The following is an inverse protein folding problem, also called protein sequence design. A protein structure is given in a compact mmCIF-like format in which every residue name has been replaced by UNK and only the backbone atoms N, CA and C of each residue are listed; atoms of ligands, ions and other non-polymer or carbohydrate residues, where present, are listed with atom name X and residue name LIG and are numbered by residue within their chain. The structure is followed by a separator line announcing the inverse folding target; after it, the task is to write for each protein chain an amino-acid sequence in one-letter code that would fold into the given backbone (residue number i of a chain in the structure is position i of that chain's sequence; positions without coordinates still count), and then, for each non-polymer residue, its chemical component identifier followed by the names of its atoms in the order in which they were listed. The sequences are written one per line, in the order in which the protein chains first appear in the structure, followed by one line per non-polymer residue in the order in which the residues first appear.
data_IF_231273733823
#
_entry.id   IF_231273733823
#
_cell.length_a   1.000
_cell.length_b   1.000
_cell.length_c   1.000
_cell.angle_alpha   90.00
_cell.angle_beta   90.00
_cell.angle_gamma   90.00
#
_symmetry.space_group_name_H-M   'P 1'
#
loop_
_entity.id
_entity.type
_entity.pdbx_description
1 polymer ?
#
# COMPACT_ATOMS: atom_id res chain seq x y z
N UNK A 1 -16.21 16.26 -9.74
CA UNK A 1 -14.85 15.74 -10.24
C UNK A 1 -14.80 14.67 -10.83
N UNK A 2 -14.58 14.14 -11.54
CA UNK A 2 -14.42 12.81 -12.15
C UNK A 2 -12.99 11.70 -12.23
N UNK A 3 -12.81 10.55 -11.34
CA UNK A 3 -12.72 9.27 -11.37
C UNK A 3 -11.74 9.14 -12.61
N UNK A 4 -10.59 8.91 -12.41
CA UNK A 4 -9.19 8.49 -13.23
C UNK A 4 -8.14 7.20 -12.95
N UNK A 5 -7.91 6.58 -13.64
CA UNK A 5 -6.59 5.50 -13.11
C UNK A 5 -5.95 5.31 -14.24
N UNK A 6 -4.55 5.91 -14.44
CA UNK A 6 -3.46 5.84 -15.16
C UNK A 6 -2.42 4.96 -15.07
N UNK A 7 -2.85 4.00 -14.13
CA UNK A 7 -1.96 3.13 -14.09
C UNK A 7 -2.46 1.84 -14.14
N UNK A 8 -2.63 1.15 -15.54
CA UNK A 8 -2.90 -0.30 -15.61
C UNK A 8 -2.36 -1.00 -16.27
N UNK A 9 -2.21 -1.91 -16.33
CA UNK A 9 -1.90 -3.09 -16.83
C UNK A 9 -2.47 -4.08 -17.58
N UNK A 10 -2.12 -4.08 -18.84
CA UNK A 10 -3.17 -5.53 -19.71
C UNK A 10 -2.79 -6.66 -20.91
N UNK A 11 -1.22 -5.93 -20.28
CA UNK A 11 -0.11 -7.12 -21.40
C UNK A 11 0.71 -7.64 -20.23
N UNK A 12 0.95 -8.68 -20.27
CA UNK A 12 2.06 -9.79 -19.13
C UNK A 12 3.49 -9.06 -20.38
N UNK A 13 4.14 -8.32 -19.04
CA UNK A 13 5.54 -8.17 -19.66
C UNK A 13 6.57 -9.25 -18.70
N UNK A 14 7.84 -8.83 -18.53
CA UNK A 14 8.90 -9.27 -17.96
C UNK A 14 9.12 -8.97 -16.96
N UNK A 15 8.14 -7.54 -16.40
CA UNK A 15 8.49 -7.19 -15.18
C UNK A 15 7.40 -7.58 -14.47
N UNK A 16 6.36 -8.27 -14.61
CA UNK A 16 5.18 -8.67 -14.28
C UNK A 16 5.95 -10.05 -13.40
N UNK A 17 5.64 -10.38 -12.25
CA UNK A 17 6.06 -11.19 -10.95
C UNK A 17 5.34 -12.75 -10.99
N UNK A 18 3.87 -12.64 -12.26
CA UNK A 18 3.25 -13.99 -12.18
C UNK A 18 2.64 -13.45 -13.09
N UNK A 19 2.67 -14.74 -13.78
CA UNK A 19 1.34 -14.87 -14.91
C UNK A 19 0.55 -14.39 -14.84
N UNK A 20 -0.03 -13.18 -15.42
CA UNK A 20 -1.91 -13.02 -15.51
C UNK A 20 -2.49 -12.91 -16.90
N UNK A 21 -3.58 -13.04 -17.01
CA UNK A 21 -4.58 -13.27 -18.60
C UNK A 21 -5.44 -12.00 -18.48
N UNK A 22 -4.93 -11.10 -19.55
CA UNK A 22 -6.03 -9.98 -19.06
C UNK A 22 -7.31 -10.44 -19.99
N UNK A 23 -8.46 -10.18 -19.02
CA UNK A 23 -9.45 -9.82 -19.10
C UNK A 23 -10.23 -8.67 -19.49
N UNK A 24 -11.21 -8.70 -20.86
CA UNK A 24 -11.56 -7.43 -21.41
C UNK A 24 -12.97 -7.06 -20.27
N UNK A 25 -13.69 -8.17 -19.83
CA UNK A 25 -14.87 -7.66 -18.87
C UNK A 25 -14.16 -7.48 -18.04
N UNK A 26 -13.16 -8.36 -17.45
CA UNK A 26 -13.04 -7.75 -15.93
C UNK A 26 -12.69 -6.32 -15.65
N UNK A 27 -11.67 -5.77 -16.78
CA UNK A 27 -11.59 -4.01 -17.08
C UNK A 27 -12.85 -3.60 -17.03
N UNK A 28 -13.81 -4.18 -17.84
CA UNK A 28 -15.14 -3.01 -17.99
C UNK A 28 -15.94 -3.02 -16.53
N UNK A 29 -15.93 -4.71 -15.50
CA UNK A 29 -16.59 -4.58 -14.50
C UNK A 29 -15.41 -3.46 -13.59
N UNK A 30 -14.28 -3.39 -13.30
CA UNK A 30 -13.90 -1.96 -12.88
C UNK A 30 -14.10 -0.72 -12.79
N UNK A 31 -14.05 -0.57 -14.88
CA UNK A 31 -14.51 0.63 -15.18
C UNK A 31 -15.78 0.90 -14.49
N UNK A 32 -16.48 -0.26 -14.44
CA UNK A 32 -18.06 0.28 -13.82
C UNK A 32 -18.36 0.18 -12.76
N UNK A 33 -17.45 -0.64 -11.93
CA UNK A 33 -17.93 -0.48 -10.30
C UNK A 33 -17.15 0.84 -9.85
N UNK A 34 -15.69 1.05 -10.47
CA UNK A 34 -15.06 2.27 -9.69
C UNK A 34 -15.56 3.43 -10.68
N UNK A 35 -16.41 3.66 -11.27
CA UNK A 35 -17.15 4.63 -11.96
C UNK A 35 -16.49 5.93 -12.77
N UNK A 36 -15.21 4.68 -13.38
CA UNK A 36 -13.89 5.67 -13.86
C UNK A 36 -14.33 6.70 -15.38
N UNK A 37 -13.78 7.71 -15.37
CA UNK A 37 -14.06 8.77 -16.44
C UNK A 37 -13.37 8.84 -17.41
N UNK A 38 -12.01 7.99 -17.25
CA UNK A 38 -10.80 8.14 -18.27
C UNK A 38 -9.69 6.80 -17.22
N UNK A 39 -8.89 6.24 -18.14
CA UNK A 39 -7.87 5.35 -17.81
C UNK A 39 -7.14 5.41 -18.70
N UNK A 40 -5.35 5.39 -18.55
CA UNK A 40 -4.09 4.74 -19.19
C UNK A 40 -3.76 3.38 -19.13
N UNK A 41 -3.37 2.83 -20.64
CA UNK A 41 -3.09 1.47 -20.56
C UNK A 41 -0.87 1.68 -20.45
N UNK A 42 -0.66 1.34 -19.24
CA UNK A 42 0.71 1.38 -18.91
C UNK A 42 1.63 0.37 -18.93
N UNK A 43 1.58 -0.71 -19.83
CA UNK A 43 2.05 -1.76 -19.63
C UNK A 43 3.64 -1.36 -19.24
N UNK A 44 4.73 -2.25 -18.77
CA UNK A 44 5.83 -1.85 -18.49
C UNK A 44 7.02 -1.81 -19.57
N UNK A 45 7.99 -0.84 -20.18
CA UNK A 45 8.34 -0.94 -21.03
C UNK A 45 8.28 -1.54 -22.55
N UNK A 46 6.61 -1.09 -22.56
CA UNK A 46 6.05 -1.91 -23.58
C UNK A 46 4.97 -1.37 -24.24
N UNK A 47 4.62 -1.15 -25.66
CA UNK A 47 2.90 -0.30 -25.99
C UNK A 47 2.55 -1.53 -26.92
N UNK A 48 1.58 -2.40 -26.58
CA UNK A 48 1.12 -3.10 -27.60
C UNK A 48 -0.08 -2.61 -28.24
N UNK A 49 -0.35 -2.00 -29.47
CA UNK A 49 -0.97 -0.80 -30.35
C UNK A 49 -2.53 -2.07 -30.51
N UNK A 50 -2.35 -2.98 -30.89
CA UNK A 50 -3.69 -3.99 -31.08
C UNK A 50 -4.43 -4.28 -29.86
N UNK A 51 -3.96 -4.01 -28.53
CA UNK A 51 -4.64 -4.76 -27.33
C UNK A 51 -5.04 -2.83 -27.00
N UNK A 52 -4.70 -1.80 -27.21
CA UNK A 52 -5.30 -0.85 -26.33
C UNK A 52 -5.96 -0.44 -27.77
N UNK A 53 -5.75 -1.05 -28.94
CA UNK A 53 -7.41 -0.53 -30.13
C UNK A 53 -8.61 -1.00 -29.55
N UNK A 54 -7.89 -2.78 -28.85
CA UNK A 54 -9.21 -3.63 -28.91
C UNK A 54 -9.74 -2.67 -27.06
N UNK A 55 -9.03 -2.64 -26.31
CA UNK A 55 -10.02 -1.92 -24.87
C UNK A 55 -10.40 -0.17 -25.02
N UNK A 56 -9.58 0.21 -25.50
CA UNK A 56 -10.46 1.78 -26.42
C UNK A 56 -11.62 1.65 -27.23
N UNK A 57 -12.01 0.37 -27.84
CA UNK A 57 -12.92 0.05 -28.50
C UNK A 57 -14.02 -0.61 -27.70
N UNK A 58 -14.01 -0.79 -26.40
CA UNK A 58 -14.66 -2.00 -25.96
C UNK A 58 -15.26 -1.05 -24.56
N UNK A 59 -14.96 0.34 -24.39
CA UNK A 59 -15.49 0.80 -23.25
C UNK A 59 -15.40 2.30 -23.84
N UNK A 60 -16.89 2.50 -23.20
CA UNK A 60 -17.25 4.16 -23.77
C UNK A 60 -16.74 5.27 -22.69
N UNK A 61 -15.33 5.01 -22.03
CA UNK A 61 -14.93 5.81 -21.79
C UNK A 61 -13.39 6.59 -22.20
N UNK A 62 -12.57 7.53 -22.17
CA UNK A 62 -11.59 8.09 -22.31
C UNK A 62 -10.41 6.77 -21.94
N UNK A 63 -9.68 6.47 -23.02
CA UNK A 63 -8.70 5.26 -23.25
C UNK A 63 -7.46 6.18 -23.57
N UNK A 64 -6.28 6.09 -22.83
CA UNK A 64 -5.15 6.68 -23.41
C UNK A 64 -4.02 5.62 -23.68
N UNK A 65 -2.83 6.53 -24.31
CA UNK A 65 -1.81 5.13 -24.80
C UNK A 65 -1.03 5.73 -23.81
N UNK A 66 -0.03 4.83 -23.23
CA UNK A 66 0.88 4.79 -21.61
C UNK A 66 1.52 3.69 -21.71
N UNK A 67 2.60 4.20 -20.97
CA UNK A 67 3.41 2.77 -20.54
C UNK A 67 3.93 3.30 -19.23
N UNK A 68 4.27 2.59 -18.34
CA UNK A 68 5.02 2.63 -17.01
C UNK A 68 6.43 2.15 -17.29
N UNK A 69 7.81 3.40 -17.66
CA UNK A 69 9.21 2.85 -18.01
C UNK A 69 10.21 2.55 -16.66
N UNK A 70 10.86 1.74 -16.99
CA UNK A 70 12.30 1.77 -16.27
C UNK A 70 13.12 2.93 -16.44
N UNK A 71 13.21 3.86 -15.36
CA UNK A 71 14.33 5.08 -15.61
C UNK A 71 15.48 5.16 -14.42
N UNK A 72 16.71 5.11 -15.12
CA UNK A 72 17.71 4.94 -14.22
C UNK A 72 17.87 6.22 -13.18
N UNK A 73 18.16 5.86 -11.93
CA UNK A 73 18.73 6.41 -10.69
C UNK A 73 19.92 6.26 -10.00
N UNK A 74 20.63 6.67 -9.49
CA UNK A 74 21.83 6.66 -8.77
C UNK A 74 22.08 5.49 -8.44
N UNK A 75 20.81 4.68 -7.86
CA UNK A 75 21.00 2.98 -7.50
C UNK A 75 19.95 2.41 -8.17
N UNK A 76 20.22 1.55 -9.04
CA UNK A 76 19.55 0.96 -10.11
C UNK A 76 18.42 1.25 -10.73
N UNK A 77 17.05 1.28 -10.68
CA UNK A 77 16.22 2.14 -11.25
C UNK A 77 14.72 2.21 -10.59
N UNK A 78 13.93 3.17 -10.79
CA UNK A 78 12.56 3.66 -10.58
C UNK A 78 11.70 3.85 -11.68
N UNK A 79 10.66 4.11 -11.41
CA UNK A 79 9.36 4.08 -12.09
C UNK A 79 8.69 5.11 -13.05
N UNK A 80 8.24 5.56 -14.27
CA UNK A 80 7.83 7.11 -14.82
C UNK A 80 6.60 6.09 -15.32
N UNK A 81 5.62 7.09 -15.11
CA UNK A 81 4.31 6.60 -15.77
C UNK A 81 4.47 7.43 -17.08
N UNK A 82 4.48 7.33 -18.42
CA UNK A 82 4.31 8.20 -19.77
C UNK A 82 2.91 7.65 -20.66
N UNK A 83 2.16 9.01 -20.20
CA UNK A 83 1.00 8.82 -20.82
C UNK A 83 0.74 10.19 -22.42
N UNK A 84 0.56 9.69 -23.57
CA UNK A 84 0.85 10.41 -24.62
C UNK A 84 -0.83 10.75 -25.21
N UNK A 85 -0.94 11.90 -25.81
CA UNK A 85 -1.75 12.56 -26.75
C UNK A 85 -2.30 11.02 -27.86
N UNK A 86 -3.73 10.64 -27.52
CA UNK A 86 -3.77 10.20 -28.54
C UNK A 86 -4.04 10.60 -30.09
N UNK A 87 -3.30 11.84 -30.67
CA UNK A 87 -2.92 12.48 -31.81
C UNK A 87 -1.60 12.23 -31.84
N UNK A 88 -0.85 11.51 -30.81
CA UNK A 88 0.74 11.32 -31.28
C UNK A 88 0.85 9.77 -31.28
N UNK A 89 -0.07 9.00 -30.99
CA UNK A 89 0.08 7.21 -30.70
C UNK A 89 1.24 6.85 -31.59
N UNK A 90 1.07 7.20 -32.81
CA UNK A 90 2.46 6.89 -33.65
C UNK A 90 3.56 7.09 -33.59
N UNK A 91 3.95 7.84 -32.71
CA UNK A 91 5.34 8.62 -32.42
C UNK A 91 5.60 7.93 -31.26
N UNK A 92 4.65 7.99 -30.46
CA UNK A 92 4.69 6.92 -29.14
C UNK A 92 4.95 5.43 -29.82
N UNK A 93 4.21 4.83 -30.17
CA UNK A 93 4.55 3.48 -30.36
C UNK A 93 5.70 3.30 -31.25
N UNK A 94 6.21 4.13 -31.64
CA UNK A 94 7.58 4.00 -32.35
C UNK A 94 8.56 3.97 -31.58
N UNK A 95 8.75 5.16 -30.90
CA UNK A 95 9.57 5.50 -30.05
C UNK A 95 9.09 3.84 -28.92
N UNK A 96 8.30 3.38 -28.62
CA UNK A 96 8.21 2.35 -27.74
C UNK A 96 8.79 0.90 -28.15
N UNK A 97 8.69 1.14 -29.11
CA UNK A 97 8.99 -0.10 -29.82
C UNK A 97 10.33 -0.22 -30.26
N UNK A 98 11.42 0.84 -30.06
CA UNK A 98 12.58 1.30 -29.69
C UNK A 98 12.99 1.22 -28.17
N UNK A 99 12.57 1.12 -27.23
CA UNK A 99 12.66 1.18 -25.83
C UNK A 99 12.25 -0.38 -25.53
N UNK A 100 11.76 -0.95 -25.65
CA UNK A 100 11.30 -2.05 -25.52
C UNK A 100 12.24 -3.47 -26.39
N UNK A 101 12.59 -2.68 -27.41
CA UNK A 101 14.33 -3.52 -27.84
C UNK A 101 15.58 -3.15 -27.21
N UNK A 102 15.65 -2.61 -26.82
CA UNK A 102 16.82 -1.56 -25.86
C UNK A 102 16.42 -2.31 -24.59
N UNK A 103 15.85 -2.24 -23.99
CA UNK A 103 15.39 -3.03 -22.85
C UNK A 103 14.77 -4.02 -22.44
N UNK A 104 14.44 -5.32 -23.04
CA UNK A 104 13.60 -6.22 -22.99
C UNK A 104 13.65 -7.33 -21.61
N UNK A 105 14.40 -6.94 -21.08
CA UNK A 105 14.16 -7.54 -19.67
C UNK A 105 13.54 -6.50 -18.57
N UNK A 106 13.31 -7.41 -17.24
CA UNK A 106 12.23 -7.14 -15.77
C UNK A 106 13.00 -6.16 -15.57
N UNK A 107 14.75 -5.91 -15.27
CA UNK A 107 15.13 -4.68 -14.47
C UNK A 107 16.37 -4.11 -15.18
N UNK A 108 15.93 -3.98 -16.97
CA UNK A 108 16.66 -2.93 -17.93
C UNK A 108 15.78 -2.19 -17.94
N UNK A 109 16.66 -1.05 -17.85
CA UNK A 109 16.22 0.56 -17.48
C UNK A 109 17.06 1.45 -18.24
N UNK A 110 16.66 2.41 -18.33
CA UNK A 110 17.19 3.58 -19.92
C UNK A 110 17.51 5.03 -18.78
N UNK A 111 18.15 5.90 -19.41
CA UNK A 111 18.35 7.27 -18.60
C UNK A 111 17.18 7.96 -19.18
N UNK A 112 17.23 8.89 -18.51
CA UNK A 112 16.03 10.26 -18.66
C UNK A 112 16.59 10.61 -19.98
N UNK A 113 17.40 11.07 -20.63
CA UNK A 113 17.92 11.48 -21.34
C UNK A 113 17.95 10.44 -23.54
N UNK A 114 17.90 9.41 -22.86
CA UNK A 114 17.51 8.63 -23.62
C UNK A 114 15.90 8.73 -24.09
N UNK A 115 15.66 8.27 -23.15
CA UNK A 115 13.71 8.50 -23.25
C UNK A 115 13.60 9.93 -23.56
N UNK A 116 13.93 10.94 -23.20
CA UNK A 116 13.75 12.29 -23.95
C UNK A 116 14.15 12.41 -25.57
N UNK A 117 15.52 11.34 -26.44
CA UNK A 117 15.23 11.24 -27.69
C UNK A 117 14.31 10.61 -28.06
N UNK A 118 13.81 9.10 -27.76
CA UNK A 118 12.96 8.34 -28.32
C UNK A 118 11.93 9.12 -28.38
N UNK A 119 11.24 9.94 -27.56
CA UNK A 119 10.13 10.61 -27.27
C UNK A 119 10.25 12.36 -27.78
N UNK A 120 10.83 13.11 -28.62
CA UNK A 120 10.71 14.14 -28.64
C UNK A 120 9.53 15.47 -28.28
N UNK A 121 8.57 14.75 -28.16
CA UNK A 121 6.91 15.21 -27.99
C UNK A 121 7.12 14.84 -26.38
N UNK A 122 7.57 14.36 -25.67
CA UNK A 122 7.54 13.64 -24.16
C UNK A 122 7.00 15.22 -22.99
N UNK A 123 7.53 16.38 -23.35
CA UNK A 123 7.24 17.76 -22.58
C UNK A 123 5.67 18.02 -22.68
N UNK A 124 5.03 17.14 -23.81
CA UNK A 124 3.54 17.57 -24.26
C UNK A 124 2.58 16.57 -23.72
N UNK A 125 3.17 15.62 -23.67
CA UNK A 125 1.99 14.29 -22.52
C UNK A 125 2.25 14.67 -21.01
N UNK A 126 1.86 13.21 -20.49
CA UNK A 126 1.75 13.52 -18.97
C UNK A 126 3.00 12.88 -18.57
N UNK A 127 3.65 13.09 -17.60
CA UNK A 127 5.11 12.37 -17.17
C UNK A 127 4.67 12.39 -15.60
N UNK A 128 4.31 11.42 -15.03
CA UNK A 128 4.08 10.70 -13.48
C UNK A 128 5.06 9.67 -12.78
N UNK A 129 6.34 10.69 -12.41
CA UNK A 129 7.28 10.02 -11.99
C UNK A 129 6.72 8.69 -10.18
N UNK A 130 7.11 8.07 -10.31
CA UNK A 130 6.65 7.06 -8.99
C UNK A 130 7.42 7.91 -7.86
N UNK A 131 7.26 8.48 -6.62
CA UNK A 131 7.51 8.93 -5.45
C UNK A 131 7.30 8.24 -4.34
N UNK A 132 6.34 8.29 -3.58
CA UNK A 132 6.39 7.62 -2.14
C UNK A 132 5.80 6.12 -2.53
N UNK A 133 5.83 5.59 -3.90
CA UNK A 133 5.57 3.90 -3.77
C UNK A 133 6.48 3.33 -3.55
N UNK A 134 6.92 2.07 -4.59
CA UNK A 134 7.78 1.03 -5.02
C UNK A 134 8.76 1.41 -5.99
N UNK A 135 9.48 0.96 -6.54
CA UNK A 135 10.34 1.66 -7.47
C UNK A 135 10.30 3.40 -7.46
N UNK A 136 10.21 3.76 -6.61
CA UNK A 136 10.23 5.10 -6.53
C UNK A 136 11.54 6.02 -6.87
N UNK A 137 11.59 6.91 -7.67
CA UNK A 137 12.48 8.01 -7.87
C UNK A 137 13.49 8.32 -6.39
N UNK A 138 15.10 8.68 -6.98
CA UNK A 138 15.50 9.48 -6.22
C UNK A 138 15.37 10.78 -6.04
N UNK A 139 15.34 12.28 -5.19
CA UNK A 139 15.72 13.31 -5.06
C UNK A 139 16.51 14.48 -6.35
N UNK A 140 17.48 13.59 -6.68
CA UNK A 140 18.45 14.03 -8.03
C UNK A 140 17.95 13.69 -9.09
N UNK A 141 17.22 12.17 -9.54
CA UNK A 141 16.33 11.96 -10.76
C UNK A 141 15.24 12.83 -10.85
N UNK A 142 14.08 13.00 -9.81
CA UNK A 142 13.97 13.62 -10.04
C UNK A 142 13.99 14.96 -10.13
N UNK A 143 14.65 15.59 -9.67
CA UNK A 143 14.86 17.39 -9.91
C UNK A 143 15.48 17.15 -11.38
N UNK A 144 16.33 16.27 -12.07
CA UNK A 144 16.86 16.18 -13.30
C UNK A 144 15.87 16.17 -14.70
N UNK A 145 14.85 15.34 -14.22
CA UNK A 145 13.47 14.81 -14.51
C UNK A 145 12.73 16.59 -14.87
N UNK A 146 12.43 16.98 -13.58
CA UNK A 146 12.05 18.33 -13.85
C UNK A 146 12.85 19.30 -14.05
N UNK A 147 13.42 20.01 -14.74
CA UNK A 147 14.43 20.69 -14.91
C UNK A 147 14.91 20.69 -16.89
N UNK A 148 14.35 19.09 -17.30
CA UNK A 148 14.49 18.81 -18.73
C UNK A 148 13.12 18.55 -18.88
N UNK A 149 12.17 18.23 -18.52
CA UNK A 149 10.73 18.06 -19.04
C UNK A 149 9.70 18.66 -18.48
N UNK A 150 10.01 18.69 -17.39
CA UNK A 150 8.84 18.79 -16.16
C UNK A 150 8.15 17.26 -15.89
N UNK A 151 7.36 17.41 -14.53
CA UNK A 151 6.73 16.41 -14.80
C UNK A 151 5.43 16.96 -13.87
N UNK A 152 3.72 16.55 -14.19
CA UNK A 152 2.60 16.91 -14.78
C UNK A 152 1.71 16.42 -13.09
N UNK A 153 2.68 15.53 -12.32
CA UNK A 153 2.03 14.90 -11.10
C UNK A 153 3.19 13.30 -10.22
N UNK A 154 3.25 13.34 -9.18
CA UNK A 154 3.53 12.14 -8.27
C UNK A 154 3.12 11.22 -7.68
N UNK A 155 3.03 9.95 -8.45
CA UNK A 155 2.82 9.00 -7.82
C UNK A 155 2.91 8.47 -6.72
N UNK A 156 2.03 8.39 -5.89
CA UNK A 156 2.27 7.56 -4.34
C UNK A 156 1.39 6.60 -4.19
N UNK A 157 1.84 5.27 -3.14
CA UNK A 157 1.62 3.86 -2.73
C UNK A 157 0.08 4.06 -2.44
N UNK A 158 -0.64 4.96 -1.74
CA UNK A 158 -1.68 4.91 -1.00
C UNK A 158 -2.17 6.55 -0.45
N UNK A 159 -3.28 6.25 0.04
CA UNK A 159 -4.12 7.76 0.82
C UNK A 159 -3.26 8.46 2.12
N UNK A 160 -3.22 7.56 2.46
CA UNK A 160 -1.92 7.72 3.60
C UNK A 160 -0.72 8.46 2.89
N UNK A 161 -0.15 7.88 2.21
CA UNK A 161 1.15 8.54 1.65
C UNK A 161 0.69 10.13 1.25
N UNK A 162 -0.58 10.17 0.20
CA UNK A 162 -1.26 11.15 -0.16
C UNK A 162 -0.97 12.37 1.14
N UNK A 163 -1.85 12.01 2.09
CA UNK A 163 -2.23 13.26 3.16
C UNK A 163 -0.72 13.33 3.99
N UNK A 164 -0.03 12.79 4.17
CA UNK A 164 1.37 12.96 4.61
C UNK A 164 2.35 13.72 3.58
N UNK A 165 2.63 13.76 2.57
CA UNK A 165 3.43 14.61 1.47
C UNK A 165 2.51 15.63 0.71
N UNK A 166 1.18 15.72 0.82
CA UNK A 166 0.66 16.93 -0.07
C UNK A 166 1.10 18.11 0.17
N UNK A 167 1.29 18.67 0.97
CA UNK A 167 1.89 20.02 1.76
C UNK A 167 2.84 20.17 1.28
N UNK A 168 3.86 19.23 1.13
CA UNK A 168 5.60 19.46 0.85
C UNK A 168 5.52 19.17 -0.83
N UNK A 169 4.71 18.49 -1.14
CA UNK A 169 5.53 18.12 -2.79
C UNK A 169 5.38 19.50 -3.82
N UNK A 170 6.06 19.51 -5.33
CA UNK A 170 6.03 20.15 -5.89
C UNK A 170 5.32 19.65 -7.13
N UNK A 171 4.69 19.17 -6.97
CA UNK A 171 3.45 18.93 -7.90
C UNK A 171 2.27 17.72 -7.47
N UNK A 172 1.25 18.14 -7.82
CA UNK A 172 -0.27 16.79 -7.50
C UNK A 172 0.64 15.96 -7.26
N UNK A 173 -0.25 15.16 -6.37
CA UNK A 173 -0.03 14.10 -5.98
C UNK A 173 -1.27 13.14 -6.27
N UNK A 174 -0.97 12.13 -6.73
CA UNK A 174 -1.63 10.51 -7.40
C UNK A 174 -1.85 9.24 -6.58
N UNK A 175 -2.98 9.02 -6.51
CA UNK A 175 -2.88 7.23 -6.45
C UNK A 175 -3.96 6.55 -7.41
N UNK A 176 -3.34 6.19 -8.01
CA UNK A 176 -3.66 4.73 -9.11
C UNK A 176 -3.54 3.45 -9.09
N UNK A 177 -4.64 2.58 -9.24
CA UNK A 177 -4.56 1.30 -8.85
C UNK A 177 -3.23 -0.01 -9.13
N UNK A 178 -2.22 0.32 -9.87
CA UNK A 178 -1.33 -0.91 -10.67
C UNK A 178 -2.20 -2.05 -10.79
N UNK A 179 -3.31 -1.99 -11.22
CA UNK A 179 -4.28 -3.17 -11.02
C UNK A 179 -3.94 -3.81 -12.90
N UNK A 180 -3.87 -5.33 -12.94
CA UNK A 180 -3.43 -6.17 -13.68
C UNK A 180 -5.25 -7.36 -13.94
N UNK A 181 -6.07 -6.32 -14.60
CA UNK A 181 -7.34 -6.65 -14.41
C UNK A 181 -7.57 -8.02 -15.47
N UNK A 182 -7.46 -9.54 -14.96
CA UNK A 182 -7.26 -10.64 -15.91
C UNK A 182 -8.09 -11.72 -14.61
N UNK A 183 -8.24 -13.17 -15.33
CA UNK A 183 -8.96 -14.18 -15.30
C UNK A 183 -8.00 -14.36 -13.94
N UNK A 184 -8.71 -14.79 -13.02
CA UNK A 184 -8.29 -15.41 -11.59
C UNK A 184 -7.61 -16.68 -11.85
N UNK A 185 -6.55 -16.81 -10.93
CA UNK A 185 -6.07 -18.05 -11.05
C UNK A 185 -6.50 -18.79 -9.80
N UNK A 186 -6.31 -20.71 -9.98
CA UNK A 186 -7.56 -20.96 -9.47
C UNK A 186 -7.37 -20.57 -7.73
N UNK A 187 -6.20 -20.15 -7.23
CA UNK A 187 -5.58 -20.10 -5.88
C UNK A 187 -5.76 -18.93 -5.29
N UNK A 188 -5.76 -17.76 -6.07
CA UNK A 188 -5.89 -16.75 -5.73
C UNK A 188 -7.66 -15.97 -4.95
N UNK A 189 -7.42 -15.22 -3.56
CA UNK A 189 -8.71 -15.26 -3.05
C UNK A 189 -9.38 -13.71 -4.10
N UNK A 190 -10.75 -14.03 -4.08
CA UNK A 190 -11.76 -13.11 -4.60
C UNK A 190 -11.22 -12.11 -4.46
N UNK A 191 -11.74 -11.89 -2.53
CA UNK A 191 -11.95 -10.41 -2.46
C UNK A 191 -10.25 -9.59 -3.03
N UNK A 192 -9.33 -10.47 -2.93
CA UNK A 192 -7.76 -9.42 -3.39
C UNK A 192 -7.89 -8.28 -4.61
N UNK A 193 -8.90 -9.28 -5.17
CA UNK A 193 -8.70 -8.61 -6.33
C UNK A 193 -10.13 -7.42 -6.73
N UNK A 194 -10.98 -7.12 -6.35
CA UNK A 194 -12.01 -6.40 -5.92
C UNK A 194 -11.09 -5.60 -5.13
N UNK A 195 -10.25 -5.73 -3.78
CA UNK A 195 -9.56 -4.86 -2.96
C UNK A 195 -8.57 -3.96 -4.15
N UNK A 196 -7.85 -4.55 -4.41
CA UNK A 196 -7.06 -3.96 -5.38
C UNK A 196 -7.76 -3.00 -6.84
N UNK A 197 -8.86 -3.68 -7.35
CA UNK A 197 -9.47 -2.16 -7.78
C UNK A 197 -10.19 -1.25 -6.94
N UNK A 198 -9.95 -0.84 -5.80
CA UNK A 198 -10.46 0.03 -4.99
C UNK A 198 -9.57 0.73 -4.63
N UNK A 199 -8.22 0.60 -4.86
CA UNK A 199 -7.02 1.73 -4.66
C UNK A 199 -6.86 2.31 -5.55
N UNK A 200 -7.21 2.52 -6.66
CA UNK A 200 -7.11 3.92 -7.39
C UNK A 200 -8.00 4.96 -7.23
N UNK A 201 -7.47 5.93 -6.58
CA UNK A 201 -8.82 7.02 -5.83
C UNK A 201 -8.24 8.52 -6.39
N UNK A 202 -7.70 8.74 -7.97
CA UNK A 202 -7.60 10.09 -8.59
C UNK A 202 -9.06 10.51 -8.59
N UNK A 203 -8.78 12.12 -8.40
CA UNK A 203 -10.49 12.31 -8.69
C UNK A 203 -9.54 13.84 -9.58
N UNK A 204 -10.26 13.99 -11.19
CA UNK A 204 -9.77 15.46 -11.31
C UNK A 204 -11.26 16.14 -11.35
N UNK A 205 -10.78 17.12 -11.23
CA UNK A 205 -11.52 18.63 -11.47
C UNK A 205 -11.22 19.39 -13.37
N UNK A 206 -12.35 18.74 -14.44
CA UNK A 206 -12.20 19.00 -15.45
C UNK A 206 -13.38 18.73 -16.31
N UNK A 207 -14.06 19.50 -17.33
CA UNK A 207 -15.17 19.49 -17.44
C UNK A 207 -15.10 18.16 -18.82
N UNK A 208 -14.39 18.06 -19.37
CA UNK A 208 -13.91 16.92 -20.32
C UNK A 208 -12.84 16.06 -20.30
N UNK A 209 -13.03 15.00 -20.61
CA UNK A 209 -12.42 13.98 -20.61
C UNK A 209 -11.15 14.03 -21.92
N UNK A 210 -10.77 15.32 -22.20
CA UNK A 210 -10.08 15.30 -23.81
C UNK A 210 -8.36 15.34 -23.14
N UNK A 211 -7.30 14.71 -23.71
CA UNK A 211 -5.93 14.90 -23.14
C UNK A 211 -5.64 16.09 -22.78
N UNK A 212 -6.13 17.12 -23.08
CA UNK A 212 -5.55 18.48 -23.30
C UNK A 212 -6.49 18.94 -21.67
N UNK A 213 -7.31 18.78 -21.55
CA UNK A 213 -8.50 19.23 -20.41
C UNK A 213 -7.65 18.48 -19.19
N UNK A 214 -7.13 16.95 -19.54
CA UNK A 214 -6.63 16.62 -18.14
C UNK A 214 -5.08 17.27 -18.09
N UNK A 215 -4.58 17.44 -18.80
CA UNK A 215 -3.01 17.81 -18.82
C UNK A 215 -3.33 19.29 -18.30
N UNK A 216 -4.18 20.16 -18.46
CA UNK A 216 -4.40 21.47 -17.44
C UNK A 216 -4.90 21.14 -16.66
N UNK A 217 -5.68 20.45 -16.05
CA UNK A 217 -5.98 19.96 -14.24
C UNK A 217 -5.18 19.74 -13.77
N UNK A 218 -3.97 19.01 -14.39
CA UNK A 218 -2.71 18.74 -13.37
C UNK A 218 -1.68 19.91 -13.24
N UNK A 219 -1.88 20.73 -13.91
CA UNK A 219 -1.27 22.46 -13.63
C UNK A 219 -1.66 22.71 -12.29
N UNK A 220 -2.80 22.61 -11.72
CA UNK A 220 -2.90 23.02 -9.97
C UNK A 220 -2.96 21.41 -9.23
N UNK A 221 -2.66 21.75 -7.88
CA UNK A 221 -2.96 20.77 -6.87
C UNK A 221 -4.70 20.44 -6.97
N UNK A 222 -4.85 21.84 -6.58
CA UNK A 222 -6.49 22.11 -6.04
C UNK A 222 -7.75 21.54 -7.19
N UNK A 223 -6.73 20.51 -8.23
CA UNK A 223 -7.69 19.82 -9.52
C UNK A 223 -7.74 18.59 -9.07
N UNK A 224 -6.68 18.28 -8.33
CA UNK A 224 -6.41 16.58 -8.04
C UNK A 224 -6.57 16.31 -6.44
N UNK A 225 -7.57 15.72 -6.54
CA UNK A 225 -7.99 14.90 -4.87
C UNK A 225 -8.26 13.27 -5.18
N UNK A 226 -7.79 12.67 -4.31
CA UNK A 226 -8.08 11.53 -3.66
C UNK A 226 -9.27 11.13 -3.39
N UNK A 227 -10.12 11.75 -2.68
CA UNK A 227 -11.42 11.82 -1.83
C UNK A 227 -12.38 12.42 -3.19
N UNK A 228 -13.44 11.96 -3.65
CA UNK A 228 -14.80 12.68 -4.02
C UNK A 228 -14.99 13.87 -3.09
N UNK A 229 -14.58 15.03 -3.86
CA UNK A 229 -14.81 16.63 -3.18
C UNK A 229 -16.56 16.19 -3.80
N UNK A 230 -17.84 15.91 -3.20
CA UNK A 230 -18.94 16.13 -3.66
C UNK A 230 -19.38 17.56 -3.19
N UNK A 231 -19.10 18.34 -3.53
CA UNK A 231 -19.57 19.49 -3.97
C UNK A 231 -20.75 19.81 -4.38
N UNK A 232 -21.40 18.76 -4.81
CA UNK A 232 -22.89 18.78 -5.46
C UNK A 232 -23.12 17.24 -4.52
N UNK A 233 -23.00 17.03 -3.36
CA UNK A 233 -23.63 15.92 -2.66
C UNK A 233 -24.84 16.87 -1.60
N UNK A 234 -25.67 17.14 -2.06
CA UNK A 234 -26.76 17.73 -1.26
C UNK A 234 -27.13 16.88 -0.47
N UNK A 235 -27.38 17.06 1.06
CA UNK A 235 -27.49 15.91 1.77
C UNK A 235 -29.56 16.50 2.62
N UNK A 236 -29.85 18.13 2.10
CA UNK A 236 -30.67 18.34 2.00
C UNK A 236 -31.61 18.80 0.82
N UNK A 237 -32.93 18.77 0.46
CA UNK A 237 -33.50 19.22 -0.60
C UNK A 237 -32.64 20.64 -1.06
N UNK A 238 -32.54 21.40 -0.08
CA UNK A 238 -32.17 22.60 -0.45
C UNK A 238 -30.58 22.85 -0.93
N UNK A 239 -30.26 21.83 -1.10
CA UNK A 239 -28.40 21.92 -1.51
C UNK A 239 -27.37 21.88 -0.76
N UNK A 240 -27.79 22.04 0.56
CA UNK A 240 -26.93 22.03 1.78
C UNK A 240 -25.30 20.99 1.32
N UNK A 241 -24.33 22.11 0.75
CA UNK A 241 -23.03 21.08 0.40
C UNK A 241 -22.52 20.36 1.78
N UNK A 242 -22.21 19.27 1.42
CA UNK A 242 -21.33 18.39 2.51
C UNK A 242 -20.82 17.21 2.09
N UNK A 243 -19.71 16.87 2.95
CA UNK A 243 -18.69 15.65 2.31
C UNK A 243 -19.69 14.36 2.84
N UNK A 244 -19.11 13.73 2.14
CA UNK A 244 -19.57 11.95 2.71
C UNK A 244 -19.37 11.72 4.13
N UNK A 245 -18.10 12.32 4.06
CA UNK A 245 -17.05 11.84 5.43
C UNK A 245 -16.64 12.32 6.66
N UNK A 246 -16.58 13.74 6.49
CA UNK A 246 -16.82 14.54 8.10
C UNK A 246 -16.95 15.89 7.86
N UNK A 247 -18.31 16.62 8.49
CA UNK A 247 -18.43 18.25 8.08
C UNK A 247 -18.44 18.28 9.82
N UNK A 248 -17.85 19.75 9.84
CA UNK A 248 -18.03 20.26 11.01
C UNK A 248 -19.09 21.65 10.71
N UNK A 249 -19.94 21.78 11.75
CA UNK A 249 -20.71 22.54 11.42
C UNK A 249 -20.71 23.94 12.42
N UNK A 250 -19.83 25.21 12.02
CA UNK A 250 -19.68 25.81 13.00
C UNK A 250 -20.86 27.09 12.87
N UNK A 251 -20.88 27.76 14.08
CA UNK A 251 -22.06 28.90 14.10
C UNK A 251 -22.30 29.29 16.06
N UNK A 252 -22.57 30.61 15.87
CA UNK A 252 -22.33 30.98 17.11
C UNK A 252 -23.69 30.26 17.68
N UNK A 253 -23.97 30.22 19.17
CA UNK A 253 -25.16 29.60 19.99
C UNK A 253 -26.35 30.42 19.59
N UNK A 254 -27.22 28.62 19.61
CA UNK A 254 -28.68 29.48 19.05
C UNK A 254 -28.75 29.68 17.43
N UNK A 255 -27.68 29.61 16.83
CA UNK A 255 -27.49 30.00 14.97
C UNK A 255 -28.35 28.33 14.20
N UNK A 256 -28.93 27.50 14.68
CA UNK A 256 -29.82 26.22 14.13
C UNK A 256 -29.20 25.23 13.86
N UNK A 257 -27.73 25.50 14.32
CA UNK A 257 -27.02 23.64 14.30
C UNK A 257 -27.60 22.37 14.78
N UNK A 258 -27.73 22.16 15.26
CA UNK A 258 -29.00 20.95 16.40
C UNK A 258 -30.16 20.60 15.28
N UNK A 259 -30.71 22.23 14.97
CA UNK A 259 -31.85 21.94 13.94
C UNK A 259 -31.51 21.30 12.66
N UNK A 260 -30.15 21.67 12.13
CA UNK A 260 -29.54 21.62 10.63
C UNK A 260 -29.17 20.01 10.58
N UNK A 261 -28.18 19.58 11.93
CA UNK A 261 -27.86 18.61 12.15
C UNK A 261 -29.50 17.44 12.56
N UNK A 262 -30.40 18.07 12.93
CA UNK A 262 -31.72 16.78 12.93
C UNK A 262 -32.63 17.00 11.96
N UNK A 263 -32.27 17.64 10.55
CA UNK A 263 -33.09 18.08 9.67
C UNK A 263 -31.99 16.39 8.54
N UNK A 264 -30.50 16.79 8.96
CA UNK A 264 -30.06 15.69 8.20
C UNK A 264 -30.35 14.50 8.66
N UNK A 265 -30.41 14.13 9.79
CA UNK A 265 -30.75 13.06 10.11
C UNK A 265 -31.57 12.10 9.64
N UNK A 266 -32.99 13.50 9.83
CA UNK A 266 -34.90 12.75 9.04
C UNK A 266 -34.48 12.66 7.77
N UNK A 267 -33.16 13.01 6.79
CA UNK A 267 -32.85 12.51 5.57
C UNK A 267 -32.28 11.38 5.59
N UNK A 268 -32.24 10.54 6.36
CA UNK A 268 -31.90 9.05 6.11
C UNK A 268 -32.54 8.11 6.63
N UNK A 269 -32.64 6.93 6.87
CA UNK A 269 -33.31 5.73 7.25
C UNK A 269 -32.60 5.34 8.70
N UNK A 270 -33.60 5.02 9.42
CA UNK A 270 -33.47 5.12 11.28
C UNK A 270 -32.74 3.71 11.12
N UNK A 271 -31.86 2.69 10.25
CA UNK A 271 -30.94 2.01 10.48
C UNK A 271 -29.53 2.66 10.28
N UNK A 272 -29.11 3.77 8.95
CA UNK A 272 -28.37 3.99 8.20
C UNK A 272 -27.94 5.19 9.38
N UNK A 273 -28.50 5.24 10.05
CA UNK A 273 -28.45 7.00 11.21
C UNK A 273 -27.42 6.54 12.61
N UNK A 274 -26.87 7.36 12.73
CA UNK A 274 -26.46 7.36 14.51
C UNK A 274 -26.35 8.32 14.52
N UNK A 275 -27.10 8.68 15.98
CA UNK A 275 -26.89 10.66 16.74
C UNK A 275 -26.67 10.38 18.07
N UNK A 276 -25.31 11.42 18.36
CA UNK A 276 -24.91 10.82 19.96
C UNK A 276 -25.03 12.23 20.05
N UNK A 277 -25.86 12.64 21.21
CA UNK A 277 -26.30 13.92 21.84
C UNK A 277 -25.57 14.57 22.57
N UNK A 278 -25.26 16.01 22.97
CA UNK A 278 -24.26 16.52 23.63
C UNK A 278 -24.47 16.22 25.01
N UNK A 279 -23.41 15.88 25.74
CA UNK A 279 -23.36 15.27 27.19
C UNK A 279 -23.90 14.16 26.98
N UNK A 280 -24.42 13.25 25.83
CA UNK A 280 -24.64 11.83 26.31
C UNK A 280 -23.34 10.81 26.81
N UNK A 281 -22.28 11.67 26.48
CA UNK A 281 -21.27 11.03 27.38
C UNK A 281 -20.88 11.15 29.05
N UNK A 282 -21.67 12.65 29.55
CA UNK A 282 -21.20 12.95 30.41
C UNK A 282 -22.86 11.94 31.55
N UNK A 283 -23.67 11.47 31.02
CA UNK A 283 -24.60 10.95 31.69
C UNK A 283 -23.84 9.19 31.87
N UNK A 284 -24.10 9.22 33.47
CA UNK A 284 -23.62 7.89 34.05
C UNK A 284 -23.96 6.57 33.88
N UNK A 285 -24.79 6.27 32.95
CA UNK A 285 -25.30 5.42 32.31
C UNK A 285 -24.59 4.82 31.04
N UNK A 286 -24.08 5.98 30.33
CA UNK A 286 -23.93 5.93 28.87
C UNK A 286 -21.99 6.28 29.09
N UNK A 287 -22.02 6.88 30.18
CA UNK A 287 -20.13 7.05 30.75
C UNK A 287 -20.02 5.25 31.09
N UNK A 288 -20.50 4.53 31.92
CA UNK A 288 -20.37 3.41 32.17
C UNK A 288 -20.14 2.48 30.87
N UNK A 289 -20.87 2.42 30.07
CA UNK A 289 -21.18 1.62 28.50
C UNK A 289 -19.97 2.14 27.66
N UNK A 290 -19.62 3.54 27.63
CA UNK A 290 -18.54 3.83 26.94
C UNK A 290 -16.91 3.57 27.85
N UNK A 291 -17.00 3.57 28.95
CA UNK A 291 -16.00 3.44 30.13
C UNK A 291 -15.46 1.48 29.73
N UNK A 292 -16.83 1.21 29.35
CA UNK A 292 -16.98 -0.67 29.07
C UNK A 292 -16.43 -1.11 27.84
N UNK A 293 -16.69 -0.35 26.73
CA UNK A 293 -16.04 -0.52 25.25
C UNK A 293 -14.82 -0.47 25.36
N UNK A 294 -14.19 1.26 26.32
CA UNK A 294 -12.87 1.33 26.10
C UNK A 294 -11.86 0.25 26.71
N UNK A 295 -12.44 -0.40 28.10
CA UNK A 295 -11.94 -1.32 28.16
C UNK A 295 -11.88 -2.39 27.73
N UNK A 296 -12.72 -2.73 26.74
CA UNK A 296 -12.97 -3.87 25.95
C UNK A 296 -11.64 -3.74 24.60
N UNK A 297 -11.92 -2.57 24.37
CA UNK A 297 -10.93 -2.26 23.06
C UNK A 297 -9.54 -1.93 23.92
N UNK A 298 -9.17 -1.74 25.04
CA UNK A 298 -7.91 -1.84 25.58
C UNK A 298 -7.15 -3.42 25.91
N UNK A 299 -8.26 -3.74 26.34
CA UNK A 299 -8.24 -5.24 26.62
C UNK A 299 -7.82 -6.31 25.44
N UNK A 300 -8.59 -5.86 24.03
CA UNK A 300 -7.90 -6.47 22.74
C UNK A 300 -7.01 -6.62 22.12
N UNK A 301 -6.24 -4.49 22.59
CA UNK A 301 -5.29 -4.42 22.07
C UNK A 301 -4.08 -5.12 23.19
N UNK A 302 -4.31 -5.22 24.50
CA UNK A 302 -3.63 -5.79 25.53
C UNK A 302 -3.61 -7.39 25.56
N UNK A 303 -4.40 -7.90 24.73
CA UNK A 303 -4.24 -9.90 24.28
C UNK A 303 -3.32 -9.43 23.31
N UNK A 304 -3.52 -8.68 22.08
CA UNK A 304 -2.94 -8.98 21.23
C UNK A 304 -1.74 -8.60 20.63
N UNK A 305 -1.06 -7.72 21.69
CA UNK A 305 0.10 -6.55 21.85
C UNK A 305 0.83 -7.06 23.07
N UNK A 306 0.22 -6.72 24.13
CA UNK A 306 0.95 -6.81 25.23
C UNK A 306 0.98 -7.89 26.03
N UNK A 307 0.48 -9.31 26.07
CA UNK A 307 0.59 -10.40 26.38
C UNK A 307 1.56 -10.81 25.50
N UNK A 308 1.41 -11.09 24.20
CA UNK A 308 2.44 -11.87 23.42
C UNK A 308 4.45 -11.17 23.79
N UNK A 309 3.92 -9.61 24.40
CA UNK A 309 5.71 -9.21 24.57
C UNK A 309 5.83 -9.94 26.03
N UNK A 310 4.83 -9.72 27.14
CA UNK A 310 4.93 -10.15 28.65
C UNK A 310 5.24 -11.85 28.23
N UNK A 311 4.88 -12.28 27.77
CA UNK A 311 5.22 -13.88 27.51
C UNK A 311 6.31 -14.42 26.93
N UNK A 312 6.76 -13.30 26.11
CA UNK A 312 8.21 -13.44 25.53
C UNK A 312 9.01 -12.87 26.42
N UNK A 313 8.93 -11.87 27.47
CA UNK A 313 9.71 -11.18 28.42
C UNK A 313 9.87 -12.25 29.13
N UNK A 314 8.90 -13.20 29.35
CA UNK A 314 8.69 -14.15 30.99
C UNK A 314 9.30 -15.26 30.38
N UNK A 315 9.64 -15.51 28.98
CA UNK A 315 10.45 -16.75 28.74
C UNK A 315 12.25 -16.65 28.64
N UNK A 316 12.17 -15.41 28.03
CA UNK A 316 13.38 -14.71 27.87
C UNK A 316 14.21 -14.50 29.78
N UNK A 317 13.30 -13.99 30.58
CA UNK A 317 13.69 -14.38 31.88
C UNK A 317 13.76 -15.60 32.81
N UNK A 318 12.95 -16.29 32.30
CA UNK A 318 13.10 -17.46 32.85
C UNK A 318 14.71 -18.64 32.39
N UNK A 319 14.87 -18.43 31.02
CA UNK A 319 16.16 -18.64 30.46
C UNK A 319 17.74 -18.78 31.36
N UNK A 320 17.80 -19.82 31.86
CA UNK A 320 19.01 -20.23 32.31
C UNK A 320 19.94 -20.47 31.55
N UNK A 321 21.03 -19.65 31.27
CA UNK A 321 21.69 -19.69 30.29
C UNK A 321 22.90 -20.94 30.75
N UNK A 322 23.02 -20.73 32.40
CA UNK A 322 23.88 -21.72 32.82
C UNK A 322 23.18 -23.04 33.09
N UNK A 323 22.24 -23.50 33.06
CA UNK A 323 21.55 -24.59 32.96
C UNK A 323 21.88 -25.28 31.89
N UNK A 324 21.35 -24.29 30.12
CA UNK A 324 21.90 -25.21 28.85
C UNK A 324 22.67 -25.08 28.90
N UNK A 325 24.33 -24.51 29.31
CA UNK A 325 25.18 -25.09 29.17
C UNK A 325 26.07 -26.04 29.82
N UNK A 326 25.07 -26.11 31.32
CA UNK A 326 25.85 -27.29 32.22
C UNK A 326 25.06 -28.67 31.17
N UNK A 327 23.99 -28.57 30.70
CA UNK A 327 23.34 -29.75 29.50
C UNK A 327 24.16 -29.95 28.60
N UNK A 328 24.50 -29.23 27.82
CA UNK A 328 25.76 -29.09 26.74
C UNK A 328 26.75 -29.74 27.09
N UNK A 329 27.27 -29.32 28.08
CA UNK A 329 28.65 -30.24 28.74
C UNK A 329 28.22 -31.26 29.61
N UNK A 330 27.19 -31.69 30.35
CA UNK A 330 26.73 -33.06 30.56
C UNK A 330 26.80 -34.49 29.44
N UNK A 331 26.05 -33.49 28.11
CA UNK A 331 25.96 -34.31 27.11
C UNK A 331 27.17 -34.76 26.70
N UNK A 332 28.13 -33.64 26.54
CA UNK A 332 29.38 -34.06 26.02
C UNK A 332 30.63 -34.98 26.83
N UNK A 333 30.22 -34.62 28.13
CA UNK A 333 30.76 -35.34 29.03
C UNK A 333 30.13 -36.95 29.18
N UNK A 334 29.03 -37.41 28.32
CA UNK A 334 28.14 -38.32 28.57
C UNK A 334 28.60 -39.00 27.57
N UNK A 335 28.69 -38.46 26.02
CA UNK A 335 29.28 -38.90 24.77
C UNK A 335 30.91 -39.44 24.87
N UNK A 336 31.55 -38.61 25.21
CA UNK A 336 32.57 -39.25 25.84
C UNK A 336 33.06 -40.44 26.55
N UNK A 337 32.73 -40.67 27.61
CA UNK A 337 32.13 -41.57 28.58
C UNK A 337 31.69 -43.25 27.52
N UNK A 338 30.40 -42.65 27.00
CA UNK A 338 29.93 -43.44 25.89
C UNK A 338 31.17 -43.89 25.38
N UNK A 339 32.07 -42.95 24.30
CA UNK A 339 32.79 -43.73 23.56
C UNK A 339 34.32 -44.57 24.06
N UNK A 340 34.72 -43.56 25.64
CA UNK A 340 35.58 -44.90 25.95
C UNK A 340 35.08 -46.27 26.86
N UNK A 341 33.74 -46.26 26.65
CA UNK A 341 33.54 -47.62 27.29
C UNK A 341 34.13 -49.05 26.51
N UNK A 342 34.87 -49.83 27.19
CA UNK A 342 35.05 -51.27 26.23
C UNK A 342 33.89 -52.11 26.02
N UNK A 343 34.07 -51.98 24.99
CA UNK A 343 32.25 -53.24 24.43
C UNK A 343 32.99 -53.86 23.12
N UNK A 344 32.30 -55.07 23.08
CA UNK A 344 32.65 -56.15 22.33
C UNK A 344 32.13 -56.37 21.58
N UNK A 345 31.06 -55.21 20.99
CA UNK A 345 30.17 -55.21 19.91
C UNK A 345 29.59 -53.67 19.72
N UNK A 346 29.73 -52.99 18.92
CA UNK A 346 29.37 -51.93 18.88
C UNK A 346 27.67 -52.03 17.77
N UNK A 347 27.21 -53.17 17.27
CA UNK A 347 26.03 -53.13 16.56
C UNK A 347 24.94 -53.35 17.86
N UNK A 348 25.10 -53.69 19.08
CA UNK A 348 23.93 -53.74 20.42
C UNK A 348 24.18 -52.53 20.58
N UNK A 349 24.24 -51.42 21.05
CA UNK A 349 23.92 -50.38 21.81
C UNK A 349 23.59 -49.18 20.81
N UNK A 350 21.94 -48.69 20.74
CA UNK A 350 21.48 -47.54 19.93
C UNK A 350 22.43 -46.07 20.49
N UNK A 351 22.76 -45.27 19.72
CA UNK A 351 23.59 -44.16 19.80
C UNK A 351 23.31 -43.38 20.76
N UNK A 352 22.00 -43.40 20.89
CA UNK A 352 21.25 -42.60 22.17
C UNK A 352 19.64 -43.37 22.13
N UNK A 353 18.94 -43.23 23.68
CA UNK A 353 17.98 -43.50 24.23
C UNK A 353 16.96 -42.25 23.64
N UNK A 354 16.08 -42.26 22.49
CA UNK A 354 15.00 -41.29 22.17
C UNK A 354 13.88 -41.43 23.27
N UNK A 355 13.91 -41.81 24.09
CA UNK A 355 12.93 -41.35 25.38
C UNK A 355 13.62 -40.44 26.59
N UNK A 356 15.16 -40.01 26.62
CA UNK A 356 15.61 -39.19 27.12
C UNK A 356 15.77 -37.35 26.48
N UNK A 357 15.51 -37.60 25.55
CA UNK A 357 15.35 -35.99 24.52
C UNK A 357 13.95 -35.76 24.12
N UNK A 358 13.04 -35.57 24.83
CA UNK A 358 11.96 -34.51 24.62
C UNK A 358 12.69 -33.48 24.40
N UNK A 359 12.37 -33.53 22.94
CA UNK A 359 13.10 -32.28 22.09
C UNK A 359 12.07 -31.47 21.36
N UNK A 360 11.58 -29.93 22.66
CA UNK A 360 10.71 -29.36 22.02
C UNK A 360 10.85 -29.11 20.40
N UNK A 361 10.24 -29.21 19.49
CA UNK A 361 10.74 -29.16 18.18
C UNK A 361 11.05 -27.45 17.99
N UNK A 362 12.26 -27.34 16.77
CA UNK A 362 12.97 -25.94 16.84
C UNK A 362 11.98 -25.41 15.93
N UNK A 363 11.11 -26.29 15.28
CA UNK A 363 10.24 -25.09 14.49
C UNK A 363 9.19 -24.60 15.71
N UNK A 364 8.93 -24.86 16.77
CA UNK A 364 7.88 -24.00 17.71
C UNK A 364 8.74 -22.99 18.15
N UNK A 365 10.17 -22.99 18.30
CA UNK A 365 11.00 -22.05 19.43
C UNK A 365 11.38 -20.97 17.95
N UNK A 366 11.59 -21.56 16.85
CA UNK A 366 11.58 -20.45 15.46
C UNK A 366 10.38 -19.44 15.34
N UNK A 367 8.97 -20.26 15.13
CA UNK A 367 8.21 -19.23 14.77
C UNK A 367 7.98 -18.51 16.12
N UNK A 368 8.13 -18.79 17.09
CA UNK A 368 7.94 -17.74 18.21
C UNK A 368 8.62 -16.59 18.37
N UNK A 369 10.14 -16.73 18.23
CA UNK A 369 11.02 -16.01 17.34
C UNK A 369 10.84 -14.92 16.26
N UNK A 370 10.41 -15.83 14.99
CA UNK A 370 9.90 -14.60 14.01
C UNK A 370 8.39 -14.19 14.64
N UNK A 371 7.48 -14.61 15.52
CA UNK A 371 6.44 -13.55 16.05
C UNK A 371 6.65 -12.21 16.78
N UNK A 372 7.81 -12.98 17.37
CA UNK A 372 8.38 -11.93 18.69
C UNK A 372 9.17 -10.30 17.88
N UNK A 373 10.11 -11.48 17.11
CA UNK A 373 10.92 -10.08 15.69
C UNK A 373 10.08 -9.42 15.12
N UNK A 374 9.07 -9.82 14.61
CA UNK A 374 8.02 -8.86 13.96
C UNK A 374 6.67 -8.12 14.77
N UNK A 375 6.61 -8.24 16.26
CA UNK A 375 6.05 -7.25 16.77
C UNK A 375 6.91 -6.56 17.59
N UNK A 376 8.42 -6.51 18.09
CA UNK A 376 9.25 -5.68 18.31
C UNK A 376 9.33 -5.16 17.63
N UNK A 377 9.95 -5.17 15.89
CA UNK A 377 9.68 -4.30 15.34
C UNK A 377 8.41 -3.13 14.88
N UNK A 378 6.94 -3.90 14.52
CA UNK A 378 5.91 -3.13 14.49
C UNK A 378 5.89 -2.25 16.14
N UNK A 379 6.52 -2.25 16.80
CA UNK A 379 6.52 -1.43 17.83
C UNK A 379 7.34 -0.61 18.13
N UNK A 380 8.46 -0.32 17.42
CA UNK A 380 9.53 0.12 17.53
C UNK A 380 9.27 1.17 16.47
N UNK A 381 8.70 0.91 15.27
CA UNK A 381 8.06 1.90 13.98
C UNK A 381 7.32 2.63 14.10
N UNK A 382 6.60 2.56 15.66
CA UNK A 382 5.64 3.08 15.96
C UNK A 382 4.12 2.66 16.26
N UNK A 383 4.16 1.46 15.43
CA UNK A 383 2.59 0.74 15.20
C UNK A 383 1.49 2.10 14.70
N UNK A 384 0.44 1.04 15.22
CA UNK A 384 -0.85 1.96 15.01
C UNK A 384 -1.24 3.36 15.90
N UNK A 385 -0.36 3.30 17.09
CA UNK A 385 -0.31 4.67 17.87
C UNK A 385 0.89 5.18 18.25
N UNK A 386 1.89 5.75 17.55
CA UNK A 386 3.35 6.16 17.60
C UNK A 386 3.26 7.17 18.79
N UNK A 387 2.77 7.95 19.55
CA UNK A 387 2.49 8.82 20.22
C UNK A 387 2.19 8.11 21.63
N UNK A 388 1.42 7.12 21.77
CA UNK A 388 1.24 6.13 22.54
C UNK A 388 2.68 5.56 22.46
N UNK A 389 2.97 5.10 21.91
CA UNK A 389 4.54 3.67 22.45
C UNK A 389 5.43 4.57 22.77
N UNK A 390 6.00 5.68 22.17
CA UNK A 390 6.60 6.58 22.64
C UNK A 390 6.78 7.36 24.51
N UNK A 391 5.61 7.26 24.63
CA UNK A 391 5.29 7.92 25.73
C UNK A 391 6.03 6.63 27.09
N UNK A 392 5.46 5.41 26.50
CA UNK A 392 6.03 4.56 27.61
C UNK A 392 6.85 3.50 27.53
N UNK A 393 7.67 3.93 26.12
CA UNK A 393 8.81 2.74 25.60
C UNK A 393 9.92 3.47 25.16
N UNK A 394 10.86 3.33 25.53
CA UNK A 394 12.32 4.04 25.24
C UNK A 394 12.68 2.58 24.15
N UNK A 395 12.64 3.88 22.46
CA UNK A 395 13.32 3.26 21.46
C UNK A 395 14.14 2.56 21.27
N UNK A 396 15.15 2.94 22.18
CA UNK A 396 16.45 2.00 22.01
C UNK A 396 16.32 0.96 22.88
N UNK A 397 15.63 0.74 23.62
CA UNK A 397 15.34 -0.54 24.25
C UNK A 397 14.97 -1.79 23.76
N UNK A 398 13.54 -1.10 23.05
CA UNK A 398 13.43 -2.11 21.49
C UNK A 398 14.07 -2.36 20.16
N UNK A 399 14.78 -1.33 19.86
CA UNK A 399 16.22 -1.87 19.05
C UNK A 399 17.35 -2.53 19.50
N UNK A 400 17.50 -2.58 21.00
CA UNK A 400 18.64 -3.04 21.71
C UNK A 400 17.57 -4.86 21.95
N UNK A 401 16.62 -5.41 21.90
CA UNK A 401 15.87 -6.16 22.12
C UNK A 401 15.74 -7.01 20.57
N UNK A 402 15.94 -6.25 19.70
CA UNK A 402 15.38 -7.20 18.13
C UNK A 402 17.25 -7.09 17.88
N UNK A 403 18.18 -6.06 18.02
CA UNK A 403 19.51 -6.78 18.15
C UNK A 403 19.76 -7.92 18.92
N UNK A 404 19.60 -8.20 20.27
CA UNK A 404 19.91 -9.43 21.21
C UNK A 404 19.15 -10.52 20.82
N UNK A 405 18.15 -10.43 19.55
CA UNK A 405 16.87 -11.46 18.92
C UNK A 405 17.89 -12.55 17.92
N UNK A 406 19.09 -11.17 17.54
CA UNK A 406 19.69 -11.43 15.92
C UNK A 406 20.92 -12.81 16.14
N UNK A 407 21.32 -12.70 17.60
CA UNK A 407 22.47 -13.09 17.89
C UNK A 407 22.27 -14.45 18.72
N UNK A 408 20.71 -15.06 18.91
CA UNK A 408 20.80 -15.91 19.49
C UNK A 408 20.19 -16.84 18.26
#
# INVERSE_FOLDING_TARGET
MNRIDFHIHTVETASDSSGFNFDIEVLKDYVEGAHLAAIAITNHNGFYRDNYDQVSKALDIAVFPGAEINVTKLSGFGHVIIVADPADIDDFASGMATLAGECPGSSDHMSWERVVELFPKISNWLIIPHYKKSKKLDSATLSHIQSTTGYDALEVANAKKWLVERDGADAPLVVFSDCRPGLRMPDEDPDDNIRRYAYGYTYLQCNEMSFSSIKAAFASANNVEIFPTDRDFGILPEALPASRRMNVILGERSSGKTFTLKRILDAYEPEDRLYIEQFEITNKAKKDIFDKNVAEEDSVFFDNYFNTLQDAINHYTQFDQGACEDAVRAYCTALVQFAAAPTDRYSERPIYNADEFTYEKSDAVEASDVKLRKAARELADGGKRPDVVKEYVDPNTLRALDLSLIHI
#
